data_IF_095161791368
#
_entry.id   IF_095161791368
#
_cell.length_a   1.000
_cell.length_b   1.000
_cell.length_c   1.000
_cell.angle_alpha   90.00
_cell.angle_beta   90.00
_cell.angle_gamma   90.00
#
_symmetry.space_group_name_H-M   'P 1'
#
loop_
_entity.id
_entity.type
_entity.pdbx_description
1 polymer ?
#
# COMPACT_ATOMS: atom_id res chain seq x y z
N UNK A 1 -25.72 -8.35 -17.50
CA UNK A 1 -24.31 -8.54 -17.77
C UNK A 1 -23.30 -7.70 -18.58
N UNK A 2 -24.32 -7.32 -19.44
CA UNK A 2 -23.79 -6.31 -20.89
C UNK A 2 -23.45 -4.42 -20.41
N UNK A 3 -23.50 -4.02 -19.23
CA UNK A 3 -23.64 -2.45 -19.08
C UNK A 3 -22.22 -2.15 -18.66
N UNK A 4 -21.56 -3.13 -18.04
CA UNK A 4 -19.96 -2.43 -17.56
C UNK A 4 -19.37 -2.69 -18.49
N UNK A 5 -19.26 -4.03 -19.75
CA UNK A 5 -18.00 -3.98 -20.75
C UNK A 5 -18.03 -3.05 -21.32
N UNK A 6 -19.18 -2.13 -21.73
CA UNK A 6 -19.00 -0.94 -22.78
C UNK A 6 -18.54 0.06 -22.17
N UNK A 7 -18.22 0.36 -20.47
CA UNK A 7 -17.78 1.63 -20.07
C UNK A 7 -16.46 0.95 -19.55
N UNK A 8 -15.92 0.10 -19.68
CA UNK A 8 -14.34 -0.20 -19.39
C UNK A 8 -13.65 -0.11 -21.04
N UNK A 9 -14.36 -0.06 -22.29
CA UNK A 9 -13.43 -0.01 -23.69
C UNK A 9 -12.32 0.99 -23.23
N UNK A 10 -11.24 0.71 -23.56
CA UNK A 10 -10.02 1.61 -24.03
C UNK A 10 -9.30 0.87 -22.29
N UNK A 11 -9.93 0.50 -21.13
CA UNK A 11 -9.08 0.00 -20.09
C UNK A 11 -8.53 -1.35 -20.46
N UNK A 12 -7.09 -1.38 -20.24
CA UNK A 12 -6.79 -2.66 -19.57
C UNK A 12 -7.33 -3.21 -18.26
N UNK A 13 -7.56 -3.77 -17.92
CA UNK A 13 -8.29 -4.67 -16.18
C UNK A 13 -7.44 -4.93 -15.70
N UNK A 14 -6.60 -4.65 -15.13
CA UNK A 14 -5.86 -5.58 -13.80
C UNK A 14 -6.52 -6.20 -12.42
N UNK A 15 -6.36 -7.06 -12.18
CA UNK A 15 -6.65 -7.24 -10.10
C UNK A 15 -5.95 -7.68 -9.93
N UNK A 16 -5.14 -7.01 -8.51
CA UNK A 16 -4.17 -7.15 -7.47
C UNK A 16 -4.92 -7.81 -6.32
N UNK A 17 -5.26 -8.81 -6.16
CA UNK A 17 -5.87 -8.95 -4.71
C UNK A 17 -4.62 -10.33 -4.03
N UNK A 18 -4.71 -9.39 -3.07
CA UNK A 18 -3.33 -10.11 -2.44
C UNK A 18 -3.47 -10.68 -0.32
N UNK A 19 -3.89 -11.45 -0.17
CA UNK A 19 -4.17 -11.99 1.25
C UNK A 19 -2.07 -11.85 1.96
N UNK A 20 -1.55 -12.34 1.43
CA UNK A 20 -0.22 -12.24 1.94
C UNK A 20 0.44 -10.62 1.35
N UNK A 21 1.68 -10.48 1.77
CA UNK A 21 2.36 -9.35 1.09
C UNK A 21 2.67 -8.75 0.15
N UNK A 22 2.31 -8.07 -0.51
CA UNK A 22 2.96 -7.63 -2.31
C UNK A 22 4.85 -7.73 -1.85
N UNK A 23 5.14 -8.18 -3.28
CA UNK A 23 6.41 -8.37 -3.53
C UNK A 23 7.11 -8.61 -5.29
N UNK A 24 8.01 -8.84 -5.26
CA UNK A 24 8.81 -8.56 -6.08
C UNK A 24 8.20 -9.50 -8.02
N UNK A 25 7.11 -10.45 -6.51
CA UNK A 25 7.04 -11.60 -7.88
C UNK A 25 5.67 -10.90 -8.28
N UNK A 26 5.00 -10.33 -7.34
CA UNK A 26 3.56 -9.66 -8.05
C UNK A 26 3.87 -8.22 -9.04
N UNK A 27 4.96 -7.95 -9.29
CA UNK A 27 5.58 -7.50 -9.90
C UNK A 27 5.67 -7.72 -11.27
N UNK A 28 5.98 -8.65 -11.35
CA UNK A 28 6.50 -9.52 -12.86
C UNK A 28 5.46 -10.09 -13.38
N UNK A 29 4.80 -10.51 -12.32
CA UNK A 29 2.72 -11.19 -12.95
C UNK A 29 2.60 -9.93 -13.82
N UNK A 30 2.54 -8.62 -12.66
CA UNK A 30 1.74 -7.35 -13.51
C UNK A 30 2.11 -7.76 -14.81
N UNK A 31 3.37 -7.18 -14.82
CA UNK A 31 4.63 -7.03 -16.04
C UNK A 31 3.64 -7.70 -17.41
N UNK A 32 3.23 -9.13 -17.08
CA UNK A 32 3.16 -9.98 -18.16
C UNK A 32 1.78 -10.12 -18.17
N UNK A 33 0.68 -9.86 -17.18
CA UNK A 33 0.19 -9.46 -17.48
C UNK A 33 -0.64 -8.23 -18.08
N UNK A 34 0.12 -7.38 -18.51
CA UNK A 34 -0.21 -6.20 -19.22
C UNK A 34 0.16 -6.58 -19.89
N UNK A 35 1.74 -7.08 -20.62
CA UNK A 35 2.07 -7.80 -21.89
C UNK A 35 0.82 -8.51 -22.85
N UNK A 36 0.64 -9.54 -22.22
CA UNK A 36 -0.44 -9.92 -22.95
C UNK A 36 -2.00 -9.10 -23.21
N UNK A 37 -2.28 -8.36 -22.43
CA UNK A 37 -3.32 -7.71 -22.46
C UNK A 37 -3.63 -6.85 -23.44
N UNK A 38 -2.65 -6.07 -23.45
CA UNK A 38 -2.08 -4.53 -24.12
C UNK A 38 -0.79 -4.98 -24.45
N UNK A 39 -0.01 -5.45 -25.94
CA UNK A 39 1.07 -5.10 -25.88
C UNK A 39 1.56 -3.78 -26.59
N UNK A 40 0.88 -3.19 -27.27
CA UNK A 40 1.20 -1.95 -27.84
C UNK A 40 0.93 -0.69 -26.82
N UNK A 41 0.18 -1.00 -25.51
CA UNK A 41 0.09 0.35 -24.36
C UNK A 41 -0.70 1.22 -25.22
N UNK A 42 -2.02 0.87 -25.76
CA UNK A 42 -3.12 2.03 -26.37
C UNK A 42 -4.55 1.69 -25.47
N UNK A 43 -4.36 1.14 -24.35
CA UNK A 43 -5.35 1.56 -23.70
C UNK A 43 -4.85 2.13 -22.16
N UNK A 44 -5.71 2.81 -21.53
CA UNK A 44 -5.64 2.99 -19.99
C UNK A 44 -5.65 2.35 -19.43
N UNK A 45 -5.32 2.08 -17.95
CA UNK A 45 -4.95 0.95 -17.30
C UNK A 45 -6.02 1.40 -16.07
N UNK A 46 -6.42 0.42 -15.70
CA UNK A 46 -7.56 -0.01 -14.69
C UNK A 46 -6.68 -0.84 -13.47
N UNK A 47 -6.08 -0.54 -12.39
CA UNK A 47 -5.91 -1.64 -11.21
C UNK A 47 -6.97 -1.71 -10.47
N UNK A 48 -7.62 -2.47 -10.25
CA UNK A 48 -8.52 -3.33 -8.86
C UNK A 48 -7.29 -3.45 -8.12
N UNK A 49 -7.83 -3.09 -7.05
CA UNK A 49 -7.01 -3.48 -5.68
C UNK A 49 -7.13 -3.74 -4.42
N UNK A 50 -6.96 -4.79 -3.82
CA UNK A 50 -7.11 -5.52 -2.26
C UNK A 50 -6.28 -6.00 -1.59
N UNK A 51 -5.31 -5.15 -0.76
CA UNK A 51 -4.16 -6.00 -0.26
C UNK A 51 -4.20 -5.18 0.88
N UNK A 52 -3.68 -5.65 1.95
CA UNK A 52 -3.25 -5.33 3.07
C UNK A 52 -1.44 -4.90 3.08
N UNK A 53 -1.13 -4.57 1.86
CA UNK A 53 0.12 -4.07 1.94
C UNK A 53 1.47 -5.26 1.57
N UNK A 54 2.56 -4.39 1.80
CA UNK A 54 3.96 -5.57 1.52
C UNK A 54 5.01 -4.62 1.42
N UNK A 55 5.61 -5.10 0.28
CA UNK A 55 7.48 -4.53 0.23
C UNK A 55 6.95 -3.00 -0.54
N UNK A 56 7.37 -1.81 -0.13
CA UNK A 56 7.16 -0.55 -0.60
C UNK A 56 7.73 -0.32 -1.95
N UNK A 57 8.82 -0.85 -1.85
CA UNK A 57 9.49 -1.46 -3.15
C UNK A 57 8.92 -1.64 -4.26
N UNK A 58 8.08 -2.68 -3.93
CA UNK A 58 7.41 -3.36 -5.10
C UNK A 58 6.32 -2.51 -5.12
N UNK A 59 5.48 -2.29 -4.32
CA UNK A 59 4.74 -1.05 -4.16
C UNK A 59 5.04 0.05 -5.28
N UNK A 60 5.75 0.92 -4.89
CA UNK A 60 6.48 1.39 -6.18
C UNK A 60 6.49 1.30 -7.61
N UNK A 61 7.34 0.25 -7.65
CA UNK A 61 7.39 -0.36 -8.53
C UNK A 61 6.36 -0.77 -9.82
N UNK A 62 5.18 -1.06 -8.74
CA UNK A 62 3.56 -1.71 -9.55
C UNK A 62 2.97 -0.12 -10.27
N UNK A 63 2.85 0.77 -8.97
CA UNK A 63 2.01 2.06 -9.19
C UNK A 63 3.69 2.87 -11.23
N UNK A 64 5.04 2.78 -10.98
CA UNK A 64 5.44 3.25 -11.86
C UNK A 64 4.46 2.28 -13.33
N UNK A 65 5.06 0.85 -13.18
CA UNK A 65 4.68 -0.12 -14.43
C UNK A 65 3.08 0.36 -14.86
N UNK A 66 2.08 0.40 -14.11
CA UNK A 66 0.78 0.96 -14.55
C UNK A 66 0.36 2.14 -14.80
N UNK A 67 1.22 3.04 -14.40
CA UNK A 67 1.60 4.86 -15.36
C UNK A 67 2.16 4.46 -16.31
N UNK A 68 3.46 3.80 -17.16
CA UNK A 68 4.35 3.93 -17.72
C UNK A 68 3.39 3.12 -19.07
N UNK A 69 2.87 2.48 -18.77
CA UNK A 69 1.92 1.12 -19.62
C UNK A 69 0.53 1.80 -20.09
N UNK A 70 -0.70 2.61 -18.92
CA UNK A 70 -1.35 3.44 -19.45
C UNK A 70 -1.10 4.78 -20.60
N UNK A 71 -2.14 4.57 -21.91
CA UNK A 71 -2.24 5.40 -22.88
C UNK A 71 -2.36 6.97 -22.76
N UNK A 72 -3.31 7.24 -21.65
CA UNK A 72 -3.04 8.73 -20.91
C UNK A 72 -3.53 8.11 -19.20
N UNK A 73 -4.49 7.67 -18.96
CA UNK A 73 -4.72 7.63 -17.59
C UNK A 73 -4.42 6.19 -16.96
N UNK A 74 -3.76 6.26 -16.00
CA UNK A 74 -4.25 5.15 -14.42
C UNK A 74 -4.36 5.33 -13.62
N UNK A 75 -5.78 4.78 -13.16
CA UNK A 75 -6.92 4.36 -12.31
C UNK A 75 -6.68 3.43 -11.31
N UNK A 76 -6.67 3.34 -9.87
CA UNK A 76 -7.33 2.86 -9.01
C UNK A 76 -8.37 2.50 -8.55
N UNK A 77 -9.15 1.51 -8.58
CA UNK A 77 -9.86 0.87 -7.61
C UNK A 77 -9.93 0.29 -7.00
N UNK A 78 -10.39 0.90 -5.60
CA UNK A 78 -10.04 -0.23 -4.01
C UNK A 78 -11.88 -0.37 -3.64
N UNK A 79 -11.46 -2.00 -3.83
CA UNK A 79 -13.38 -2.33 -3.53
C UNK A 79 -13.57 -2.29 -1.88
N UNK A 80 -12.42 -2.96 -1.06
CA UNK A 80 -12.50 -2.74 0.26
C UNK A 80 -11.34 -1.77 0.97
N UNK A 81 -9.92 -2.74 0.76
CA UNK A 81 -8.80 -2.02 1.52
C UNK A 81 -7.56 -1.94 0.49
N UNK A 82 -6.93 -0.53 1.03
CA UNK A 82 -5.44 -0.74 0.10
C UNK A 82 -4.54 -0.15 1.34
N UNK A 83 -3.83 -0.95 1.69
CA UNK A 83 -2.78 -0.78 3.43
C UNK A 83 -1.59 -0.83 2.70
N UNK A 84 -0.42 0.56 3.37
CA UNK A 84 0.69 0.38 3.13
C UNK A 84 1.15 0.64 1.94
N UNK A 85 2.13 -0.40 1.24
CA UNK A 85 2.79 -0.92 -0.04
C UNK A 85 1.19 -0.66 -1.31
N UNK A 86 0.16 -0.80 -0.65
CA UNK A 86 -1.00 -0.88 -1.76
C UNK A 86 -1.50 0.49 -1.55
N UNK A 87 -1.70 1.24 -0.70
CA UNK A 87 -1.73 2.62 -0.90
C UNK A 87 -0.75 3.43 -1.27
N UNK A 88 0.78 2.96 -1.38
CA UNK A 88 1.30 3.90 -1.86
C UNK A 88 1.32 3.01 -3.30
N UNK A 89 0.88 2.27 -4.14
CA UNK A 89 0.17 2.03 -5.50
C UNK A 89 -0.97 2.74 -5.58
N UNK A 90 -1.53 3.03 -4.96
CA UNK A 90 -3.46 4.05 -5.20
C UNK A 90 -2.46 5.15 -5.36
N UNK A 91 -1.89 5.95 -4.31
CA UNK A 91 -1.69 7.40 -4.74
C UNK A 91 -0.59 7.64 -5.74
N UNK A 92 -0.08 6.58 -7.07
CA UNK A 92 0.81 6.81 -7.89
C UNK A 92 -0.74 7.07 -9.38
N UNK A 93 -1.62 6.56 -8.62
CA UNK A 93 -2.88 6.94 -9.35
C UNK A 93 -3.31 8.28 -9.91
N UNK A 94 -3.49 8.25 -11.16
CA UNK A 94 -4.16 9.62 -11.77
C UNK A 94 -5.83 9.86 -10.98
N UNK A 95 -6.57 8.93 -11.11
CA UNK A 95 -7.61 8.96 -10.23
C UNK A 95 -7.54 7.86 -9.41
N UNK A 96 -8.18 7.92 -8.05
CA UNK A 96 -8.62 6.51 -7.01
C UNK A 96 -10.21 6.50 -7.14
N UNK A 97 -10.94 5.34 -7.12
CA UNK A 97 -12.07 4.89 -7.00
C UNK A 97 -12.17 4.65 -5.72
N UNK A 98 -13.14 4.60 -4.66
CA UNK A 98 -13.58 3.91 -3.35
C UNK A 98 -15.24 4.13 -2.77
N UNK A 99 -15.60 3.07 -2.72
CA UNK A 99 -16.95 2.72 -2.32
C UNK A 99 -16.89 3.27 -0.74
N UNK A 100 -18.44 3.07 -0.32
CA UNK A 100 -18.55 3.14 1.08
C UNK A 100 -17.85 2.38 2.10
N UNK A 101 -17.06 1.67 1.95
CA UNK A 101 -16.56 0.35 2.75
C UNK A 101 -15.21 0.26 2.60
N UNK A 102 -15.11 1.19 1.39
CA UNK A 102 -13.11 1.49 0.54
C UNK A 102 -12.61 1.97 1.85
N UNK A 103 -11.18 1.81 2.15
CA UNK A 103 -10.22 2.21 2.96
C UNK A 103 -8.98 2.34 2.58
N UNK A 104 -8.62 3.36 2.70
CA UNK A 104 -6.80 3.40 2.76
C UNK A 104 -6.38 3.34 4.33
N UNK A 105 -4.85 2.85 4.32
CA UNK A 105 -3.96 3.07 5.07
C UNK A 105 -2.81 3.44 5.57
N UNK A 106 -2.20 3.74 6.41
CA UNK A 106 -1.09 4.62 6.38
C UNK A 106 -0.04 3.69 5.48
N UNK A 107 0.76 4.89 4.78
CA UNK A 107 2.04 4.53 3.98
C UNK A 107 3.17 4.82 5.17
N UNK A 108 3.53 4.16 6.54
CA UNK A 108 4.11 4.27 7.61
C UNK A 108 5.26 2.91 7.50
N UNK A 109 6.72 3.22 6.83
CA UNK A 109 7.91 2.61 7.14
C UNK A 109 8.01 1.65 8.49
N UNK A 110 7.78 0.58 8.51
CA UNK A 110 7.90 -0.21 9.43
C UNK A 110 9.43 -0.67 9.78
N UNK A 111 10.07 -0.47 11.15
CA UNK A 111 11.39 -1.03 11.03
C UNK A 111 10.94 -2.21 12.71
N UNK A 112 11.42 -3.36 12.10
CA UNK A 112 11.03 -4.56 12.87
C UNK A 112 9.29 -4.73 13.37
N UNK A 113 8.54 -4.14 12.65
CA UNK A 113 7.44 -4.74 12.43
C UNK A 113 6.82 -3.16 13.17
N UNK A 114 7.74 -2.12 14.17
CA UNK A 114 7.01 -1.01 14.38
C UNK A 114 6.97 -0.04 13.77
N UNK A 115 5.76 0.82 13.32
CA UNK A 115 5.86 2.06 12.79
C UNK A 115 7.02 3.27 13.28
N UNK A 116 7.61 3.27 12.27
CA UNK A 116 8.71 4.45 12.54
C UNK A 116 8.49 5.99 13.22
N UNK A 117 7.28 6.14 12.46
CA UNK A 117 6.62 7.47 13.06
C UNK A 117 6.06 7.47 14.26
N UNK A 118 5.59 6.23 14.93
CA UNK A 118 5.53 6.01 16.21
C UNK A 118 6.57 5.79 17.16
N UNK A 119 7.88 6.14 16.51
CA UNK A 119 9.42 5.85 17.55
C UNK A 119 9.51 7.13 18.17
N UNK A 120 9.53 8.13 17.62
CA UNK A 120 10.10 9.22 18.59
C UNK A 120 8.80 9.69 19.81
N UNK A 121 7.27 9.86 19.15
CA UNK A 121 6.20 10.08 20.25
C UNK A 121 6.58 8.94 21.53
N UNK A 122 6.58 7.55 20.98
CA UNK A 122 6.99 6.55 22.46
C UNK A 122 7.54 6.85 22.89
N UNK A 123 9.22 7.32 22.53
CA UNK A 123 10.28 7.93 23.55
C UNK A 123 10.42 9.03 24.02
N UNK A 124 9.61 9.66 23.35
CA UNK A 124 9.09 11.10 24.06
C UNK A 124 8.55 10.71 26.01
N UNK A 125 7.29 10.15 25.41
CA UNK A 125 5.95 9.91 26.45
C UNK A 125 6.85 9.19 27.48
N UNK A 126 7.53 7.95 27.13
CA UNK A 126 8.62 7.21 27.87
C UNK A 126 9.76 8.00 29.01
N UNK A 127 10.25 9.18 28.07
CA UNK A 127 11.08 10.03 28.35
C UNK A 127 10.52 10.98 29.73
N UNK A 128 9.13 11.30 29.22
CA UNK A 128 8.60 12.12 30.27
C UNK A 128 8.21 11.37 31.46
N UNK A 129 7.59 10.38 31.57
CA UNK A 129 6.94 9.23 32.50
C UNK A 129 8.61 8.85 33.17
N UNK A 130 9.49 8.52 32.81
CA UNK A 130 10.96 8.53 33.52
C UNK A 130 11.42 9.92 34.56
N UNK A 131 10.89 11.26 33.65
CA UNK A 131 11.07 12.50 34.13
C UNK A 131 10.31 12.36 35.46
N UNK A 132 9.50 12.36 35.46
CA UNK A 132 8.01 12.38 36.33
C UNK A 132 8.25 11.46 37.40
N UNK A 133 8.85 10.07 37.15
CA UNK A 133 9.40 9.30 38.48
C UNK A 133 10.60 8.91 38.55
N UNK A 134 11.16 10.22 38.71
CA UNK A 134 12.88 9.74 39.28
C UNK A 134 13.15 8.43 39.81
N UNK A 135 13.44 7.30 39.84
CA UNK A 135 13.73 6.36 40.55
C UNK A 135 13.91 4.87 39.87
N UNK A 136 14.16 3.91 40.86
CA UNK A 136 14.27 2.66 40.16
C UNK A 136 13.02 2.55 38.82
N UNK A 137 11.96 2.51 39.11
CA UNK A 137 10.50 2.19 38.65
C UNK A 137 10.45 2.74 37.11
N UNK A 138 11.58 3.79 36.61
CA UNK A 138 11.63 4.22 35.19
C UNK A 138 12.58 3.20 34.64
N UNK A 139 13.25 2.94 34.99
CA UNK A 139 14.26 1.84 34.25
C UNK A 139 13.63 0.14 34.30
N UNK A 140 13.14 0.03 35.09
CA UNK A 140 11.96 -1.00 34.88
C UNK A 140 11.06 -0.84 33.84
N UNK A 141 10.46 0.30 33.69
CA UNK A 141 9.66 0.26 32.52
C UNK A 141 10.11 0.49 31.02
N UNK A 142 11.14 0.84 31.47
CA UNK A 142 11.97 1.24 29.50
C UNK A 142 12.26 -0.29 29.35
N UNK A 143 12.82 -0.93 30.46
CA UNK A 143 12.84 -3.20 30.46
C UNK A 143 11.76 -3.66 30.00
N UNK A 144 10.79 -3.53 30.42
CA UNK A 144 9.55 -4.39 30.40
C UNK A 144 9.20 -3.33 28.91
N UNK A 145 9.25 -2.36 28.39
CA UNK A 145 8.64 -2.24 26.91
C UNK A 145 9.65 -2.60 25.83
N UNK A 146 10.81 -2.22 26.44
CA UNK A 146 12.22 -3.22 25.10
C UNK A 146 11.59 -4.52 24.97
N UNK A 147 11.58 -5.27 26.16
CA UNK A 147 11.55 -6.98 26.06
C UNK A 147 10.05 -7.00 25.20
N UNK A 148 9.01 -6.23 25.31
CA UNK A 148 7.39 -6.60 24.54
C UNK A 148 7.35 -6.41 23.20
N UNK A 149 8.33 -6.15 22.48
CA UNK A 149 8.56 -5.50 21.41
C UNK A 149 9.53 -6.61 20.38
#
# INVERSE_FOLDING_TARGET
MRTWKRRLRGYSVVILYKRGRIDSTDTDKLFQALQEIDPNKRNNVLLIIESGGGDPKSGYQISKLCREWAADNFMVAVPRRAKSAATLIALGADQVHMGPLSELGPVDPQVLGVPMLAIPDSIETITQCVNDNPGESGAKMWAEYLSSQ
#
